data_IF_523025233076
#
_entry.id   IF_523025233076
#
_cell.length_a   1.000
_cell.length_b   1.000
_cell.length_c   1.000
_cell.angle_alpha   90.00
_cell.angle_beta   90.00
_cell.angle_gamma   90.00
#
_symmetry.space_group_name_H-M   'P 1'
#
loop_
_entity.id
_entity.type
_entity.pdbx_description
1 polymer ?
#
# COMPACT_ATOMS: atom_id res chain seq x y z
N UNK A 1 8.25 6.39 -22.30
CA UNK A 1 8.09 6.03 -20.34
C UNK A 1 6.55 5.25 -20.39
N UNK A 2 6.79 3.83 -20.64
CA UNK A 2 5.61 3.07 -20.37
C UNK A 2 4.72 3.96 -19.01
N UNK A 3 3.56 4.14 -19.24
CA UNK A 3 2.58 4.22 -17.80
C UNK A 3 2.31 3.29 -17.26
N UNK A 4 2.61 2.78 -16.04
CA UNK A 4 1.44 1.30 -15.85
C UNK A 4 0.55 1.05 -16.20
N UNK A 5 -0.31 0.10 -16.41
CA UNK A 5 -1.37 0.08 -16.81
C UNK A 5 -2.10 0.04 -14.77
N UNK A 6 -3.31 0.87 -15.10
CA UNK A 6 -4.28 0.23 -14.15
C UNK A 6 -5.04 -0.39 -14.29
N UNK A 7 -5.21 -1.35 -13.04
CA UNK A 7 -6.66 -2.51 -13.36
C UNK A 7 -7.63 -1.83 -12.43
N UNK A 8 -8.88 -2.13 -12.60
CA UNK A 8 -10.15 -1.81 -11.78
C UNK A 8 -10.17 -2.69 -11.09
N UNK A 9 -10.13 -2.80 -9.70
CA UNK A 9 -10.04 -3.16 -8.38
C UNK A 9 -11.31 -4.26 -8.47
N UNK A 10 -12.11 -3.76 -8.79
CA UNK A 10 -13.56 -4.62 -9.01
C UNK A 10 -13.28 -5.93 -9.93
N UNK A 11 -12.17 -6.07 -11.06
CA UNK A 11 -12.32 -7.19 -11.74
C UNK A 11 -10.93 -7.89 -11.34
N UNK A 12 -10.51 -7.56 -10.33
CA UNK A 12 -9.45 -8.45 -9.76
C UNK A 12 -9.98 -9.35 -8.87
N UNK A 13 -9.34 -10.97 -9.30
CA UNK A 13 -9.66 -12.39 -8.49
C UNK A 13 -8.76 -12.14 -7.18
N UNK A 14 -9.16 -12.80 -6.50
CA UNK A 14 -8.56 -13.82 -4.67
C UNK A 14 -7.18 -14.58 -5.75
N UNK A 15 -6.31 -14.27 -5.59
CA UNK A 15 -4.72 -14.76 -5.35
C UNK A 15 -4.20 -13.74 -6.94
N UNK A 16 -4.60 -13.14 -7.13
CA UNK A 16 -4.16 -11.83 -7.69
C UNK A 16 -2.86 -11.29 -7.02
N UNK A 17 -1.66 -11.12 -7.52
CA UNK A 17 -0.48 -10.88 -7.27
C UNK A 17 0.00 -9.31 -8.08
N UNK A 18 0.09 -8.42 -7.47
CA UNK A 18 0.64 -7.02 -8.16
C UNK A 18 1.68 -7.20 -8.20
N UNK A 19 2.52 -7.01 -9.16
CA UNK A 19 4.05 -6.46 -9.53
C UNK A 19 4.77 -6.11 -8.23
N UNK A 20 5.69 -6.18 -7.95
CA UNK A 20 6.68 -5.58 -7.04
C UNK A 20 7.02 -4.13 -7.56
N UNK A 21 6.84 -3.56 -6.35
CA UNK A 21 7.03 -1.53 -6.31
C UNK A 21 8.44 -1.81 -5.84
N UNK A 22 9.19 -0.54 -5.80
CA UNK A 22 10.48 -0.57 -4.96
C UNK A 22 10.60 1.02 -4.75
N UNK A 23 10.14 1.61 -3.65
CA UNK A 23 10.59 2.94 -3.37
C UNK A 23 12.14 3.42 -2.23
N UNK A 24 12.10 4.45 -2.29
CA UNK A 24 13.17 4.78 -1.43
C UNK A 24 12.23 5.75 -0.41
N UNK A 25 13.11 5.80 1.16
CA UNK A 25 12.73 6.51 2.08
C UNK A 25 13.51 7.59 1.86
N UNK A 26 12.73 8.78 1.69
CA UNK A 26 14.24 9.97 1.70
C UNK A 26 13.28 10.72 3.00
N UNK A 27 14.61 11.26 3.82
CA UNK A 27 14.75 12.20 4.38
C UNK A 27 13.54 13.50 3.95
N UNK A 28 13.07 14.39 3.04
CA UNK A 28 12.65 15.06 3.01
C UNK A 28 11.12 14.54 2.53
N UNK A 29 10.50 13.30 2.31
CA UNK A 29 9.62 12.88 2.11
C UNK A 29 9.37 11.98 3.94
N UNK A 30 9.95 12.22 4.35
CA UNK A 30 9.95 11.81 6.11
C UNK A 30 9.53 13.05 6.41
N UNK A 31 10.07 14.29 6.29
CA UNK A 31 9.89 15.44 6.70
C UNK A 31 8.46 15.77 6.31
N UNK A 32 8.05 15.86 4.99
CA UNK A 32 6.71 16.05 4.77
C UNK A 32 5.17 15.24 5.25
N UNK A 33 5.76 13.96 5.57
CA UNK A 33 4.83 13.11 6.47
C UNK A 33 4.44 13.78 7.93
N UNK A 34 5.81 14.36 8.65
CA UNK A 34 5.55 14.45 9.65
C UNK A 34 4.95 16.35 10.21
N UNK A 35 5.43 16.57 9.22
CA UNK A 35 4.60 17.91 8.94
C UNK A 35 3.47 17.84 8.55
N UNK A 36 2.68 17.03 8.15
CA UNK A 36 1.54 16.96 7.66
C UNK A 36 0.44 16.29 8.88
N UNK A 37 0.82 15.44 9.35
CA UNK A 37 0.57 14.68 10.52
C UNK A 37 1.28 15.42 12.15
N UNK A 38 1.73 16.63 11.98
CA UNK A 38 2.24 17.87 13.05
C UNK A 38 3.12 17.12 14.56
N UNK A 39 3.57 16.13 13.87
CA UNK A 39 5.05 14.95 14.98
C UNK A 39 6.12 16.05 14.63
N UNK A 40 5.98 16.46 15.57
CA UNK A 40 7.49 16.98 16.07
C UNK A 40 8.49 16.50 16.77
N UNK A 41 8.38 15.81 17.47
CA UNK A 41 8.88 14.42 18.30
C UNK A 41 10.27 14.51 17.32
N UNK A 42 11.18 15.13 17.97
CA UNK A 42 12.70 14.62 17.41
C UNK A 42 13.35 13.02 17.26
N UNK A 43 11.82 12.53 17.68
CA UNK A 43 12.69 11.20 18.19
C UNK A 43 12.50 9.75 17.20
N UNK A 44 12.52 10.24 16.18
CA UNK A 44 12.45 9.15 15.17
C UNK A 44 14.11 8.65 15.04
N UNK A 45 14.84 9.74 14.77
CA UNK A 45 16.30 9.55 14.75
C UNK A 45 16.30 9.01 13.12
N UNK A 46 17.22 8.00 12.93
CA UNK A 46 17.74 7.80 11.70
C UNK A 46 16.64 6.45 11.25
N UNK A 47 15.88 6.48 12.36
CA UNK A 47 14.55 5.10 11.54
C UNK A 47 13.40 6.26 11.19
N UNK A 48 12.79 5.46 10.04
CA UNK A 48 11.65 5.95 9.22
C UNK A 48 10.65 6.11 10.24
N UNK A 49 8.99 6.96 10.34
CA UNK A 49 8.66 6.40 10.95
C UNK A 49 7.09 5.53 10.11
N UNK A 50 7.20 4.09 11.16
CA UNK A 50 6.41 3.21 10.65
C UNK A 50 4.92 3.29 9.11
N UNK A 51 4.25 4.74 10.36
CA UNK A 51 3.26 4.85 9.29
C UNK A 51 3.65 5.70 8.24
N UNK A 52 4.65 6.21 7.92
CA UNK A 52 5.09 7.04 6.73
C UNK A 52 5.45 5.90 5.76
N UNK A 53 6.31 4.98 6.08
CA UNK A 53 6.01 3.70 5.25
C UNK A 53 5.36 3.00 4.63
N UNK A 54 3.97 2.79 6.04
CA UNK A 54 2.79 2.25 5.25
C UNK A 54 2.14 3.49 4.18
N UNK A 55 2.13 4.59 4.25
CA UNK A 55 1.74 5.74 3.28
C UNK A 55 2.42 5.95 2.14
N UNK A 56 3.72 5.48 2.61
CA UNK A 56 4.27 5.22 0.83
C UNK A 56 3.85 3.47 -0.09
N UNK A 57 3.82 2.99 0.88
CA UNK A 57 3.39 1.39 0.55
C UNK A 57 1.69 1.61 -0.04
N UNK A 58 1.00 2.15 0.57
CA UNK A 58 -0.15 2.09 0.18
C UNK A 58 -0.29 2.89 -0.80
N UNK A 59 0.43 4.07 -1.43
CA UNK A 59 0.26 4.65 -2.23
C UNK A 59 1.14 4.03 -3.88
N UNK A 60 1.69 3.35 -3.38
CA UNK A 60 2.31 2.42 -4.27
C UNK A 60 1.08 1.47 -5.18
N UNK A 61 1.07 0.98 -4.01
CA UNK A 61 -0.65 -0.03 -4.49
C UNK A 61 -1.39 0.75 -5.30
N UNK A 62 -2.22 1.98 -4.95
CA UNK A 62 -3.19 2.21 -5.37
C UNK A 62 -2.55 3.14 -6.48
N UNK A 63 -1.61 3.31 -6.66
CA UNK A 63 -1.03 3.97 -8.17
C UNK A 63 -1.00 2.83 -9.33
N UNK A 64 -1.54 1.19 -8.89
CA UNK A 64 -1.57 0.26 -9.45
C UNK A 64 -3.31 -0.01 -9.97
N UNK A 65 -3.90 1.02 -9.38
CA UNK A 65 -5.24 0.75 -9.12
C UNK A 65 -6.37 1.63 -9.88
N UNK A 66 -6.86 0.99 -10.88
CA UNK A 66 -8.67 2.02 -11.13
C UNK A 66 -9.54 1.68 -10.19
N UNK A 67 -9.84 2.82 -9.58
CA UNK A 67 -10.73 3.17 -8.48
C UNK A 67 -11.86 3.70 -8.97
N UNK A 68 -12.84 3.06 -9.80
CA UNK A 68 -14.02 3.87 -10.04
C UNK A 68 -15.22 4.53 -9.36
N UNK A 69 -15.47 5.51 -9.81
CA UNK A 69 -16.52 6.32 -8.70
C UNK A 69 -17.63 5.62 -8.08
N UNK A 70 -17.35 5.98 -6.73
CA UNK A 70 -18.02 5.41 -5.24
C UNK A 70 -17.25 4.32 -4.95
N UNK A 71 -16.33 4.14 -5.15
CA UNK A 71 -15.35 3.28 -4.62
C UNK A 71 -14.78 4.10 -3.60
N UNK A 72 -14.89 3.03 -1.98
CA UNK A 72 -14.29 3.29 -0.80
C UNK A 72 -13.22 2.66 -0.44
N UNK A 73 -12.63 3.05 0.66
CA UNK A 73 -11.53 2.19 0.89
C UNK A 73 -11.90 2.14 2.77
N UNK A 74 -12.66 1.07 2.57
CA UNK A 74 -13.52 0.47 3.86
C UNK A 74 -12.50 0.33 5.21
N UNK A 75 -11.29 -0.35 4.62
CA UNK A 75 -10.61 -0.54 6.33
C UNK A 75 -9.20 -0.22 5.82
N UNK A 76 -8.13 0.03 6.92
CA UNK A 76 -6.74 -0.52 6.60
C UNK A 76 -6.12 -0.80 8.04
N UNK A 77 -5.38 -1.86 8.19
CA UNK A 77 -4.45 -2.59 9.26
C UNK A 77 -3.07 -2.56 8.78
N UNK A 78 -2.44 -2.10 9.95
CA UNK A 78 -0.56 -2.04 9.68
C UNK A 78 -0.19 -2.91 10.64
N UNK A 79 1.01 -3.65 10.60
CA UNK A 79 1.94 -3.81 11.52
C UNK A 79 3.04 -3.63 11.18
N UNK A 80 3.95 -2.63 12.17
CA UNK A 80 5.12 -2.77 11.57
C UNK A 80 5.96 -3.70 12.56
N UNK A 81 7.25 -4.27 11.86
CA UNK A 81 7.84 -5.44 12.41
C UNK A 81 9.14 -5.38 12.46
N UNK A 82 9.54 -4.54 12.26
CA UNK A 82 11.03 -3.84 12.48
C UNK A 82 11.23 -2.52 11.56
N UNK A 83 12.24 -1.71 12.24
CA UNK A 83 12.59 -0.37 11.82
C UNK A 83 13.46 -0.35 10.17
N UNK A 84 13.21 0.89 9.27
CA UNK A 84 14.01 0.51 8.45
C UNK A 84 14.54 2.03 8.67
N UNK A 85 15.93 2.51 8.80
CA UNK A 85 16.34 3.84 8.06
C UNK A 85 16.25 4.34 7.08
N UNK A 86 16.21 5.86 7.36
CA UNK A 86 16.03 6.60 6.46
C UNK A 86 17.05 6.48 5.02
N UNK A 87 16.83 6.50 4.01
CA UNK A 87 17.11 6.51 2.68
C UNK A 87 17.69 4.67 2.31
N UNK A 88 16.60 3.80 2.94
CA UNK A 88 16.48 2.96 2.87
C UNK A 88 15.68 2.63 1.35
N UNK A 89 15.79 1.41 0.39
CA UNK A 89 14.98 0.93 -0.32
C UNK A 89 14.24 -0.27 0.02
N UNK A 90 13.41 0.20 -0.35
CA UNK A 90 12.07 -1.25 0.25
C UNK A 90 11.20 -1.52 -0.98
N UNK A 91 10.77 -2.75 -1.05
CA UNK A 91 10.01 -3.22 -2.02
C UNK A 91 8.76 -3.43 -1.41
N UNK A 92 7.46 -3.43 -1.79
CA UNK A 92 5.98 -3.73 -1.33
C UNK A 92 6.13 -4.83 -2.39
N UNK A 93 5.01 -5.75 -2.01
CA UNK A 93 4.16 -6.87 -2.64
C UNK A 93 3.37 -7.30 -2.07
N UNK A 94 1.78 -7.08 -2.78
CA UNK A 94 0.59 -7.37 -2.23
C UNK A 94 -0.05 -8.47 -3.09
N UNK A 95 -1.21 -8.81 -2.55
CA UNK A 95 -2.10 -9.88 -2.87
C UNK A 95 -3.59 -10.16 -2.73
N UNK A 96 -4.15 -10.17 -3.69
CA UNK A 96 -5.94 -9.75 -3.46
C UNK A 96 -6.04 -11.17 -2.37
N UNK A 97 -6.51 -11.36 -1.33
CA UNK A 97 -6.80 -12.49 -0.71
C UNK A 97 -7.92 -12.55 -0.36
N UNK A 98 -8.72 -11.97 -0.27
CA UNK A 98 -10.23 -12.09 -0.09
C UNK A 98 -11.24 -11.21 -1.56
N UNK A 99 -11.91 -11.67 -1.62
CA UNK A 99 -12.86 -11.20 -2.94
C UNK A 99 -14.72 -11.66 -2.27
N UNK A 100 -15.52 -10.38 -2.25
CA UNK A 100 -16.84 -10.84 -2.51
C UNK A 100 -17.41 -9.64 -2.89
N UNK A 101 -18.81 -10.19 -3.28
CA UNK A 101 -19.71 -9.38 -3.83
C UNK A 101 -20.97 -9.10 -3.51
N UNK A 102 -20.96 -8.06 -3.05
CA UNK A 102 -23.18 -7.63 -1.82
C UNK A 102 -23.51 -6.20 -2.68
N UNK A 103 -24.73 -6.24 -3.00
CA UNK A 103 -25.71 -5.52 -3.18
C UNK A 103 -24.78 -4.35 -4.47
N UNK A 104 -24.45 -5.05 -5.32
CA UNK A 104 -23.60 -4.28 -6.61
C UNK A 104 -22.31 -3.96 -6.34
N UNK A 105 -21.34 -4.05 -5.49
CA UNK A 105 -20.34 -3.76 -5.00
C UNK A 105 -19.52 -5.01 -4.59
N UNK A 106 -17.97 -4.83 -5.25
CA UNK A 106 -16.99 -5.73 -4.84
C UNK A 106 -16.44 -5.48 -3.76
N UNK A 107 -15.89 -6.17 -2.73
CA UNK A 107 -14.78 -5.96 -1.46
C UNK A 107 -14.05 -6.94 -1.90
N UNK A 108 -12.95 -6.14 -1.86
CA UNK A 108 -11.51 -6.84 -2.01
C UNK A 108 -10.88 -6.69 -1.06
N UNK A 109 -9.54 -7.53 -0.61
CA UNK A 109 -9.33 -7.22 0.76
C UNK A 109 -7.74 -7.76 -0.05
N UNK A 110 -6.44 -6.89 0.08
CA UNK A 110 -5.13 -6.56 -0.32
C UNK A 110 -4.34 -6.90 0.85
N UNK A 111 -3.83 -8.06 0.77
CA UNK A 111 -2.44 -7.96 1.82
C UNK A 111 -1.05 -7.51 1.50
N UNK A 112 -0.61 -6.73 1.81
CA UNK A 112 0.68 -6.33 1.43
C UNK A 112 1.94 -6.62 2.18
N UNK A 113 3.52 -7.00 2.00
CA UNK A 113 4.36 -7.01 2.75
C UNK A 113 4.79 -5.80 2.41
N UNK A 114 6.44 -4.86 3.29
CA UNK A 114 7.00 -4.49 2.69
C UNK A 114 8.49 -4.90 3.47
N UNK A 115 9.62 -4.61 2.71
CA UNK A 115 10.72 -5.58 3.16
C UNK A 115 11.70 -4.85 2.38
N UNK A 116 13.53 -4.46 3.02
CA UNK A 116 14.19 -4.17 2.50
C UNK A 116 14.62 -4.54 1.08
N UNK A 117 14.93 -4.02 0.26
CA UNK A 117 14.97 -4.52 -1.64
C UNK A 117 16.02 -5.66 -1.44
N UNK A 118 17.14 -5.24 -0.75
CA UNK A 118 18.33 -5.86 -0.78
C UNK A 118 18.02 -7.60 0.20
N UNK A 119 16.88 -7.62 0.66
CA UNK A 119 17.02 -8.62 1.73
C UNK A 119 15.80 -9.82 1.18
N UNK A 120 16.01 -10.69 1.21
CA UNK A 120 14.32 -11.57 0.80
C UNK A 120 14.35 -12.34 1.79
N UNK A 121 13.13 -11.51 2.89
CA UNK A 121 12.51 -12.53 3.77
C UNK A 121 12.12 -11.29 5.13
N UNK A 122 13.01 -10.62 5.77
CA UNK A 122 12.15 -10.22 7.28
C UNK A 122 11.05 -8.84 6.53
N UNK A 123 9.88 -8.52 6.57
CA UNK A 123 9.56 -7.55 6.09
C UNK A 123 9.81 -6.54 7.15
N UNK A 124 9.94 -5.69 6.97
CA UNK A 124 9.53 -4.49 8.17
C UNK A 124 8.12 -3.79 8.71
N UNK A 125 7.18 -4.30 7.36
CA UNK A 125 5.68 -3.64 7.54
C UNK A 125 5.02 -4.85 7.05
N UNK A 126 3.30 -5.40 7.53
CA UNK A 126 3.20 -5.90 6.68
C UNK A 126 1.59 -5.49 6.89
N UNK A 127 0.46 -5.46 5.95
CA UNK A 127 -0.72 -4.82 6.57
C UNK A 127 -2.07 -5.43 4.99
N UNK A 128 -3.03 -4.73 5.42
CA UNK A 128 -4.69 -5.19 5.14
C UNK A 128 -5.29 -4.33 4.38
N UNK A 129 -5.66 -3.98 3.24
CA UNK A 129 -6.50 -3.08 3.15
C UNK A 129 -7.75 -3.55 1.89
N UNK A 130 -9.05 -2.82 2.72
CA UNK A 130 -10.00 -3.32 2.10
C UNK A 130 -10.56 -2.74 0.92
N UNK A 131 -10.43 -2.84 0.15
CA UNK A 131 -11.46 -1.71 -0.97
C UNK A 131 -13.00 -2.29 -1.48
N UNK A 132 -13.61 -1.41 -1.20
CA UNK A 132 -15.37 -1.64 -1.77
C UNK A 132 -15.32 -0.60 -3.18
N UNK A 133 -15.53 -1.33 -4.27
CA UNK A 133 -15.85 -0.71 -5.38
C UNK A 133 -16.99 -0.83 -6.49
N UNK A 134 -17.74 -0.62 -6.53
CA UNK A 134 -19.19 -0.60 -7.51
C UNK A 134 -18.70 -2.20 -8.46
N UNK A 135 -19.50 -2.74 -8.59
CA UNK A 135 -19.41 -3.78 -9.84
C UNK A 135 -19.66 -3.24 -11.00
N UNK A 136 -18.22 -4.13 -11.82
CA UNK A 136 -18.73 -3.06 -13.65
C UNK A 136 -19.68 -3.33 -14.05
N UNK A 137 -20.10 -2.57 -14.93
CA UNK A 137 -21.27 -2.73 -15.35
C UNK A 137 -21.17 -3.72 -16.75
N UNK A 138 -22.42 -4.69 -16.99
CA UNK A 138 -22.67 -5.98 -17.59
C UNK A 138 -22.54 -5.14 -18.96
N UNK A 139 -21.61 -5.00 -19.54
CA UNK A 139 -21.74 -4.26 -21.46
C UNK A 139 -21.74 -5.23 -22.18
#
# INVERSE_FOLDING_TARGET
MTIPSRTNVAALRRGYRFPAATFRISAEGVGRYLDAVQDRSAAHGEAAPPLAIAALALRALLERLELPAGSLHAAQEVECRAAAPVGAELTMRGEVTQRSERGGFVASVIEFEVAPADSLGEPVLVGRTTVMAPRPAEG
#
